data_IF_714526375881
#
_entry.id   IF_714526375881
#
_cell.length_a   1.000
_cell.length_b   1.000
_cell.length_c   1.000
_cell.angle_alpha   90.00
_cell.angle_beta   90.00
_cell.angle_gamma   90.00
#
_symmetry.space_group_name_H-M   'P 1'
#
loop_
_entity.id
_entity.type
_entity.pdbx_description
1 polymer ?
#
# COMPACT_ATOMS: atom_id res chain seq x y z
N UNK A 1 -12.23 -18.05 -8.47
CA UNK A 1 -12.00 -16.93 -8.38
C UNK A 1 -11.39 -16.21 -7.25
N UNK A 2 -10.95 -17.28 -5.69
CA UNK A 2 -10.23 -16.55 -5.14
C UNK A 2 -8.66 -17.07 -5.30
N UNK A 3 -8.61 -17.41 -6.08
CA UNK A 3 -7.06 -18.58 -6.45
C UNK A 3 -6.34 -16.79 -7.25
N UNK A 4 -7.26 -16.32 -8.59
CA UNK A 4 -7.00 -15.41 -9.33
C UNK A 4 -6.85 -14.22 -8.33
N UNK A 5 -7.75 -14.01 -7.21
CA UNK A 5 -7.40 -12.94 -6.57
C UNK A 5 -6.15 -12.37 -5.78
N UNK A 6 -5.73 -13.49 -4.80
CA UNK A 6 -4.58 -13.83 -4.54
C UNK A 6 -3.77 -13.35 -5.73
N UNK A 7 -4.06 -13.79 -6.74
CA UNK A 7 -2.34 -13.62 -7.70
C UNK A 7 -2.35 -12.57 -8.40
N UNK A 8 -3.56 -11.51 -8.56
CA UNK A 8 -3.82 -10.14 -8.24
C UNK A 8 -3.42 -9.51 -7.39
N UNK A 9 -3.39 -9.64 -6.12
CA UNK A 9 -2.79 -9.39 -4.73
C UNK A 9 -0.92 -9.08 -4.93
N UNK A 10 -0.57 -10.63 -5.43
CA UNK A 10 0.38 -10.92 -5.20
C UNK A 10 1.30 -9.85 -6.53
N UNK A 11 0.26 -9.47 -7.70
CA UNK A 11 0.81 -9.23 -8.95
C UNK A 11 0.71 -7.54 -8.20
N UNK A 12 -0.02 -6.74 -7.65
CA UNK A 12 -0.12 -5.20 -6.82
C UNK A 12 0.86 -5.60 -6.07
N UNK A 13 1.44 -6.33 -5.26
CA UNK A 13 2.45 -6.19 -3.96
C UNK A 13 4.02 -6.27 -4.82
N UNK A 14 4.09 -7.03 -6.05
CA UNK A 14 5.48 -6.47 -7.04
C UNK A 14 5.08 -5.07 -6.86
N UNK A 15 4.36 -4.64 -8.26
CA UNK A 15 4.37 -3.39 -8.58
C UNK A 15 4.53 -2.23 -7.40
N UNK A 16 4.20 -2.69 -6.40
CA UNK A 16 3.94 -1.57 -4.92
C UNK A 16 5.00 -1.66 -4.95
N UNK A 17 6.00 -2.52 -4.87
CA UNK A 17 7.08 -2.92 -4.39
C UNK A 17 8.46 -1.85 -4.67
N UNK A 18 8.12 -1.26 -5.97
CA UNK A 18 9.18 -0.65 -6.50
C UNK A 18 8.83 0.62 -6.42
N UNK A 19 8.04 0.91 -5.32
CA UNK A 19 7.28 2.56 -5.22
C UNK A 19 8.80 3.18 -4.34
N UNK A 20 9.07 2.25 -2.95
CA UNK A 20 9.84 3.19 -2.53
C UNK A 20 11.48 3.60 -3.09
N UNK A 21 11.83 2.79 -3.96
CA UNK A 21 12.88 2.88 -4.72
C UNK A 21 13.08 4.31 -5.58
N UNK A 22 11.78 4.33 -6.86
CA UNK A 22 11.46 5.46 -7.24
C UNK A 22 10.88 6.38 -7.23
N UNK A 23 10.60 6.55 -6.02
CA UNK A 23 10.09 7.70 -5.30
C UNK A 23 11.44 8.83 -4.69
N UNK A 24 12.56 7.94 -4.35
CA UNK A 24 13.84 8.10 -3.71
C UNK A 24 14.56 8.81 -4.51
N UNK A 25 14.63 8.09 -6.06
CA UNK A 25 15.11 8.50 -7.07
C UNK A 25 14.61 9.97 -8.11
N UNK A 26 13.27 10.39 -7.51
CA UNK A 26 12.60 11.42 -8.21
C UNK A 26 12.97 12.59 -7.26
N UNK A 27 13.46 13.46 -7.36
CA UNK A 27 13.84 14.86 -6.85
C UNK A 27 13.00 16.26 -7.43
N UNK A 28 12.33 16.49 -6.70
CA UNK A 28 11.07 17.21 -6.30
C UNK A 28 10.55 16.92 -5.54
N UNK A 29 9.46 17.76 -5.26
CA UNK A 29 8.87 17.96 -4.04
C UNK A 29 7.79 16.70 -3.62
N UNK A 30 7.97 16.42 -1.98
CA UNK A 30 7.09 15.08 -2.39
C UNK A 30 5.52 14.99 -2.27
N UNK A 31 5.12 15.87 -1.99
CA UNK A 31 3.38 16.36 -2.44
C UNK A 31 3.14 16.48 -3.36
N UNK A 32 4.08 17.11 -4.41
CA UNK A 32 3.92 16.94 -5.86
C UNK A 32 3.76 15.99 -6.40
N UNK A 33 5.51 15.34 -5.93
CA UNK A 33 5.59 14.03 -6.65
C UNK A 33 3.89 12.77 -6.57
N UNK A 34 3.62 13.33 -5.10
CA UNK A 34 1.91 12.32 -4.96
C UNK A 34 0.84 12.89 -6.18
N UNK A 35 0.65 13.92 -5.74
CA UNK A 35 -0.20 14.60 -6.90
C UNK A 35 -0.12 14.32 -8.38
N UNK A 36 0.97 14.56 -8.85
CA UNK A 36 1.17 14.24 -10.20
C UNK A 36 1.04 12.79 -10.79
N UNK A 37 2.03 11.77 -10.05
CA UNK A 37 1.71 10.44 -10.29
C UNK A 37 0.09 10.04 -9.87
N UNK A 38 -0.58 10.70 -9.13
CA UNK A 38 -2.27 10.58 -8.76
C UNK A 38 -2.53 10.88 -9.87
N UNK A 39 -2.37 11.94 -10.37
CA UNK A 39 -3.34 11.87 -11.96
C UNK A 39 -2.75 11.67 -12.80
N UNK A 40 -1.68 11.11 -12.93
CA UNK A 40 -1.33 10.00 -14.25
C UNK A 40 -2.05 8.68 -14.06
N UNK A 41 -2.22 8.30 -12.94
CA UNK A 41 -3.11 7.01 -12.09
C UNK A 41 -4.37 6.94 -12.45
N UNK A 42 -5.43 8.02 -12.42
CA UNK A 42 -6.27 8.73 -12.55
C UNK A 42 -6.63 8.73 -13.84
N UNK A 43 -5.79 8.93 -15.30
CA UNK A 43 -5.36 8.84 -16.22
C UNK A 43 -5.68 7.04 -16.75
N UNK A 44 -4.67 6.58 -16.21
CA UNK A 44 -4.72 4.97 -16.55
C UNK A 44 -6.13 4.42 -16.29
N UNK A 45 -6.31 4.70 -14.80
CA UNK A 45 -7.78 4.39 -14.53
C UNK A 45 -9.17 4.46 -15.22
N UNK A 46 -8.81 5.85 -15.55
CA UNK A 46 -10.02 6.48 -16.73
C UNK A 46 -10.13 5.19 -18.03
N UNK A 47 -8.90 5.58 -18.28
CA UNK A 47 -8.72 4.89 -20.10
C UNK A 47 -9.28 3.02 -19.43
N UNK A 48 -8.70 2.64 -18.65
CA UNK A 48 -9.12 1.30 -17.97
C UNK A 48 -10.86 1.33 -18.19
N UNK A 49 -11.60 2.06 -17.31
CA UNK A 49 -12.89 1.46 -16.81
C UNK A 49 -13.86 2.43 -18.05
N UNK A 50 -13.23 3.39 -19.07
CA UNK A 50 -14.16 4.23 -19.65
C UNK A 50 -15.21 5.07 -19.40
N UNK A 51 -16.03 4.23 -18.37
CA UNK A 51 -17.56 5.08 -18.11
C UNK A 51 -17.31 4.63 -16.54
N UNK A 52 -16.67 5.50 -15.88
CA UNK A 52 -16.48 5.31 -14.43
C UNK A 52 -18.31 5.65 -13.76
N UNK A 53 -18.76 5.16 -12.66
CA UNK A 53 -19.90 4.78 -12.08
C UNK A 53 -19.55 5.48 -10.97
N UNK A 54 -19.65 6.84 -10.33
CA UNK A 54 -19.80 7.34 -9.05
C UNK A 54 -21.01 7.19 -8.39
N UNK A 55 -21.49 6.27 -6.91
CA UNK A 55 -22.05 6.65 -6.35
C UNK A 55 -22.12 7.26 -5.00
N UNK A 56 -21.46 8.12 -5.41
CA UNK A 56 -21.43 9.23 -3.88
C UNK A 56 -21.58 9.06 -2.48
N UNK A 57 -21.59 7.58 -2.26
CA UNK A 57 -21.98 6.96 -1.05
C UNK A 57 -20.79 7.09 -0.27
N UNK A 58 -20.88 7.21 0.98
CA UNK A 58 -19.95 7.34 2.27
C UNK A 58 -19.03 6.46 2.33
N UNK A 59 -19.06 5.20 1.99
CA UNK A 59 -18.02 4.32 1.75
C UNK A 59 -17.09 4.96 0.60
N UNK A 60 -17.64 5.07 -0.31
CA UNK A 60 -16.61 5.83 -1.77
C UNK A 60 -15.84 6.88 -1.36
N UNK A 61 -16.74 7.75 -0.71
CA UNK A 61 -15.74 9.23 -0.43
C UNK A 61 -14.70 8.82 0.61
N UNK A 62 -14.91 8.56 1.73
CA UNK A 62 -14.57 7.73 2.98
C UNK A 62 -12.86 7.03 2.29
N UNK A 63 -12.98 5.96 1.33
CA UNK A 63 -12.52 5.20 0.72
C UNK A 63 -11.40 6.15 0.24
N UNK A 64 -11.79 6.92 -0.86
CA UNK A 64 -11.32 8.50 -1.60
C UNK A 64 -9.96 9.34 -0.83
N UNK A 65 -10.80 10.07 0.26
CA UNK A 65 -10.03 10.41 1.01
C UNK A 65 -8.80 9.68 1.71
N UNK A 66 -9.52 8.89 2.19
CA UNK A 66 -8.48 8.08 2.76
C UNK A 66 -6.90 7.28 2.24
N UNK A 67 -7.33 7.48 0.97
CA UNK A 67 -6.84 6.80 -0.22
C UNK A 67 -5.57 8.19 -0.47
N UNK A 68 -6.27 9.45 -0.50
CA UNK A 68 -5.28 10.34 -0.80
C UNK A 68 -4.86 10.63 0.27
N UNK A 69 -5.19 10.75 1.67
CA UNK A 69 -4.19 10.43 2.86
C UNK A 69 -3.22 9.58 2.45
N UNK A 70 -3.66 8.36 2.89
CA UNK A 70 -2.44 7.07 3.14
C UNK A 70 -1.35 7.72 1.36
N UNK A 71 -1.40 7.58 0.33
CA UNK A 71 -0.27 8.00 -0.62
C UNK A 71 0.34 9.10 -0.63
N UNK A 72 -0.32 10.47 -0.11
CA UNK A 72 0.47 11.52 0.01
C UNK A 72 1.62 11.51 1.41
N UNK A 73 1.01 10.77 2.42
CA UNK A 73 1.63 10.26 3.79
C UNK A 73 3.06 9.51 3.44
N UNK A 74 2.46 8.78 2.41
CA UNK A 74 3.96 7.65 2.13
C UNK A 74 4.76 7.80 1.72
N UNK A 75 4.68 8.75 0.24
CA UNK A 75 5.64 9.73 -0.32
C UNK A 75 6.23 10.86 0.73
N UNK A 76 5.52 11.35 1.43
CA UNK A 76 6.24 12.89 2.20
C UNK A 76 7.05 11.61 3.01
N UNK A 77 6.71 10.36 4.16
CA UNK A 77 7.43 9.10 4.60
C UNK A 77 8.48 8.67 4.43
N UNK A 78 8.38 8.33 2.76
CA UNK A 78 9.67 7.44 1.51
C UNK A 78 10.79 9.18 1.76
N UNK A 79 10.56 10.08 1.30
CA UNK A 79 11.28 11.38 1.44
C UNK A 79 11.66 11.51 2.40
N UNK A 80 11.10 11.55 3.82
CA UNK A 80 11.69 12.21 5.11
C UNK A 80 12.62 11.10 6.01
N UNK A 81 12.18 9.71 5.78
CA UNK A 81 12.91 8.90 6.32
C UNK A 81 13.55 7.88 4.93
N UNK A 82 13.85 6.78 5.34
CA UNK A 82 14.34 5.81 4.60
C UNK A 82 13.11 5.07 3.95
N UNK A 83 13.34 4.49 2.62
CA UNK A 83 12.12 3.65 1.64
C UNK A 83 11.69 2.27 2.93
N UNK A 84 12.27 1.79 3.59
CA UNK A 84 11.97 0.51 4.24
C UNK A 84 11.54 0.68 5.22
N UNK A 85 12.15 2.00 6.03
CA UNK A 85 11.30 2.37 7.42
C UNK A 85 9.51 2.87 6.86
N UNK A 86 9.48 3.72 5.63
CA UNK A 86 8.24 4.00 6.06
C UNK A 86 6.85 3.02 5.06
N UNK A 87 7.45 1.73 4.49
CA UNK A 87 6.92 0.68 4.03
C UNK A 87 6.79 -0.07 5.19
N UNK A 88 7.84 -0.97 6.44
CA UNK A 88 7.67 -1.26 7.40
C UNK A 88 6.58 -0.55 8.42
N UNK A 89 6.48 0.72 8.99
CA UNK A 89 6.07 1.48 9.82
C UNK A 89 4.28 1.59 8.89
N UNK A 90 4.22 1.50 7.56
CA UNK A 90 3.11 1.31 7.30
C UNK A 90 2.35 0.37 7.27
N UNK A 91 3.07 -1.13 7.52
CA UNK A 91 2.65 -2.31 7.74
C UNK A 91 1.86 -2.42 9.43
N UNK A 92 2.04 -1.57 10.00
CA UNK A 92 1.15 -1.62 11.18
C UNK A 92 -0.46 -1.46 10.84
N UNK A 93 -0.84 -1.08 9.42
CA UNK A 93 -2.26 -1.29 8.85
C UNK A 93 -2.74 -2.97 9.28
N UNK A 94 -2.31 -4.06 9.12
CA UNK A 94 -3.18 -5.25 9.48
C UNK A 94 -3.60 -4.78 10.82
N UNK A 95 -3.04 -4.20 11.79
CA UNK A 95 -3.83 -4.33 13.43
C UNK A 95 -5.08 -3.49 13.44
N UNK A 96 -4.96 -2.23 12.64
CA UNK A 96 -5.91 -1.70 12.46
C UNK A 96 -7.05 -2.24 11.89
N UNK A 97 -6.83 -3.01 10.80
CA UNK A 97 -7.68 -3.84 10.40
C UNK A 97 -8.52 -4.82 11.04
N UNK A 98 -8.10 -5.64 11.25
CA UNK A 98 -8.17 -6.43 12.87
C UNK A 98 -9.09 -5.83 13.63
N UNK A 99 -8.96 -4.72 14.19
CA UNK A 99 -9.73 -4.04 15.19
C UNK A 99 -10.92 -3.49 14.67
N UNK A 100 -10.58 -2.40 13.59
CA UNK A 100 -12.27 -1.71 12.95
C UNK A 100 -12.63 -2.51 11.75
N UNK A 101 -12.01 -3.41 11.61
CA UNK A 101 -12.63 -5.20 10.40
C UNK A 101 -14.43 -5.21 11.02
N UNK A 102 -14.00 -5.82 12.16
CA UNK A 102 -14.90 -6.54 13.00
C UNK A 102 -16.15 -5.55 13.38
N UNK A 103 -15.78 -4.31 13.11
CA UNK A 103 -17.02 -3.09 13.74
C UNK A 103 -17.86 -2.59 12.39
N UNK A 104 -16.72 -2.25 11.24
CA UNK A 104 -17.12 -1.91 9.94
C UNK A 104 -17.65 -2.69 9.28
N UNK A 105 -17.39 -3.93 9.23
CA UNK A 105 -17.42 -4.90 7.90
C UNK A 105 -18.23 -6.44 8.30
N UNK A 106 -18.44 -6.29 9.68
CA UNK A 106 -18.59 -7.83 10.45
C UNK A 106 -17.37 -8.91 10.21
N UNK A 107 -16.20 -8.44 9.63
CA UNK A 107 -15.16 -9.45 9.45
C UNK A 107 -14.37 -9.71 10.71
N UNK A 108 -14.69 -10.64 11.79
CA UNK A 108 -13.64 -11.23 12.97
C UNK A 108 -12.69 -11.55 12.58
N UNK A 109 -11.50 -11.18 13.35
CA UNK A 109 -10.08 -11.57 13.20
C UNK A 109 -10.22 -12.71 14.19
N UNK A 110 -9.63 -14.06 13.24
CA UNK A 110 -9.63 -15.05 14.23
C UNK A 110 -8.12 -15.35 14.95
N UNK A 111 -7.88 -16.26 16.26
CA UNK A 111 -6.84 -16.15 17.02
C UNK A 111 -5.59 -16.13 16.42
N UNK A 112 -5.66 -16.97 15.02
CA UNK A 112 -4.67 -17.17 13.77
C UNK A 112 -3.99 -15.90 13.10
N UNK A 113 -5.51 -14.79 12.74
CA UNK A 113 -5.08 -13.87 12.79
C UNK A 113 -4.20 -12.95 13.19
N UNK A 114 -4.09 -13.01 14.78
CA UNK A 114 -3.69 -12.38 15.81
C UNK A 114 -2.24 -12.49 15.52
N UNK A 115 -2.41 -14.36 16.32
CA UNK A 115 -0.75 -14.50 15.98
C UNK A 115 -0.29 -14.21 14.96
N UNK A 116 -0.51 -14.16 13.83
CA UNK A 116 0.18 -13.77 12.48
C UNK A 116 0.28 -12.53 12.38
N UNK A 117 -0.11 -10.93 12.90
CA UNK A 117 -0.27 -10.22 13.17
C UNK A 117 0.62 -9.76 14.31
N UNK A 118 0.96 -10.38 15.53
CA UNK A 118 2.29 -10.10 16.28
C UNK A 118 3.84 -10.76 15.74
N UNK A 119 3.88 -11.84 15.15
CA UNK A 119 4.49 -12.55 14.43
C UNK A 119 5.09 -11.28 13.25
N UNK A 120 4.34 -11.29 12.70
CA UNK A 120 4.14 -9.59 11.19
C UNK A 120 4.84 -8.09 11.94
N UNK A 121 4.42 -7.94 12.71
CA UNK A 121 5.00 -7.02 13.68
C UNK A 121 5.95 -7.11 14.30
N UNK A 122 6.83 -8.13 15.08
CA UNK A 122 7.82 -9.06 15.59
C UNK A 122 9.11 -8.72 14.60
N UNK A 123 8.68 -9.65 13.28
CA UNK A 123 9.10 -9.45 12.11
C UNK A 123 9.64 -7.64 11.28
N UNK A 124 8.82 -7.17 11.65
CA UNK A 124 8.62 -5.89 11.27
C UNK A 124 9.90 -4.80 12.33
N UNK A 125 9.64 -5.16 13.70
CA UNK A 125 10.38 -4.73 14.67
C UNK A 125 11.89 -5.41 14.52
N UNK A 126 12.32 -6.18 13.96
CA UNK A 126 13.79 -6.52 13.66
C UNK A 126 14.55 -5.20 12.67
N UNK A 127 13.78 -5.02 11.72
CA UNK A 127 14.43 -3.77 10.84
C UNK A 127 14.78 -2.56 11.62
N UNK A 128 14.34 -2.30 13.03
CA UNK A 128 14.27 -1.01 13.58
C UNK A 128 15.81 -1.62 14.32
N UNK A 129 16.11 -2.84 14.29
CA UNK A 129 17.60 -2.78 15.00
C UNK A 129 18.58 -2.32 14.58
N UNK A 130 18.24 -2.58 13.07
CA UNK A 130 19.45 -2.50 11.81
C UNK A 130 19.73 -0.72 11.86
N UNK A 131 18.52 0.08 11.71
CA UNK A 131 18.39 1.19 10.67
C UNK A 131 17.39 2.38 11.70
N UNK A 132 17.09 2.44 12.71
CA UNK A 132 16.79 3.85 13.98
C UNK A 132 17.93 4.75 13.56
N UNK A 133 17.73 5.48 12.89
CA UNK A 133 18.15 7.18 12.92
C UNK A 133 17.26 7.80 13.94
N UNK A 134 17.33 8.59 14.85
CA UNK A 134 16.84 9.32 15.58
C UNK A 134 16.45 10.63 14.95
N UNK A 135 17.14 11.43 13.67
CA UNK A 135 16.66 12.55 13.10
C UNK A 135 15.44 12.11 12.24
N UNK A 136 14.91 10.77 11.73
CA UNK A 136 13.41 11.10 11.15
C UNK A 136 12.52 11.14 11.48
N UNK A 137 11.99 11.24 12.75
CA UNK A 137 10.85 11.14 13.87
C UNK A 137 9.32 11.84 12.92
N UNK A 138 9.54 12.67 11.94
CA UNK A 138 8.52 12.76 11.32
C UNK A 138 7.79 12.58 9.95
N UNK A 139 9.27 11.92 9.53
CA UNK A 139 9.16 10.74 8.52
C UNK A 139 8.34 9.30 9.15
N UNK A 140 9.22 8.58 10.43
CA UNK A 140 8.48 8.29 10.60
C UNK A 140 6.93 7.44 11.44
N UNK A 141 6.43 9.11 11.79
CA UNK A 141 5.01 9.67 12.43
C UNK A 141 4.07 9.54 10.93
N UNK A 142 4.42 10.29 9.73
CA UNK A 142 3.85 9.79 8.57
C UNK A 142 3.73 8.51 7.84
N UNK A 143 4.57 7.62 7.97
CA UNK A 143 4.59 6.20 7.82
C UNK A 143 3.26 5.60 8.64
N UNK A 144 3.63 5.77 9.89
CA UNK A 144 2.15 5.09 10.60
C UNK A 144 1.38 5.42 10.05
N UNK A 145 0.95 7.20 10.43
CA UNK A 145 -0.32 7.67 10.21
C UNK A 145 -0.57 7.12 8.75
N UNK A 146 0.07 6.85 7.62
CA UNK A 146 0.09 6.64 6.54
C UNK A 146 -1.02 5.02 6.33
N UNK A 147 -0.09 4.16 7.58
CA UNK A 147 -0.73 2.45 7.32
C UNK A 147 -2.05 2.61 8.34
N UNK A 148 -2.29 3.95 9.20
CA UNK A 148 -3.75 4.00 9.63
C UNK A 148 -4.99 4.22 8.45
N UNK A 149 -4.17 5.57 7.34
CA UNK A 149 -5.19 5.67 6.76
C UNK A 149 -5.62 4.38 5.47
N UNK A 150 -4.66 3.65 5.41
CA UNK A 150 -4.23 2.33 4.28
C UNK A 150 -5.33 1.72 4.83
N UNK A 151 -5.64 1.38 6.54
CA UNK A 151 -6.28 0.28 6.74
C UNK A 151 -8.02 0.55 6.62
N UNK A 152 -7.77 2.10 6.78
CA UNK A 152 -9.12 2.72 6.53
C UNK A 152 -9.86 2.45 5.27
N UNK A 153 -8.46 2.89 4.19
CA UNK A 153 -9.26 2.91 2.84
C UNK A 153 -9.78 1.19 2.68
N UNK A 154 -8.63 0.21 2.75
CA UNK A 154 -9.19 -0.96 2.65
C UNK A 154 -10.39 -1.76 3.11
N UNK A 155 -10.72 -1.03 4.53
CA UNK A 155 -11.90 -1.08 4.56
C UNK A 155 -13.31 -0.57 3.95
N UNK A 156 -13.02 0.78 3.32
CA UNK A 156 -14.32 0.95 2.86
C UNK A 156 -14.19 0.38 1.10
N UNK A 157 -12.76 0.51 0.21
CA UNK A 157 -13.13 -0.89 -0.25
C UNK A 157 -13.45 -1.95 -0.48
N UNK A 158 -13.39 -2.39 0.83
CA UNK A 158 -13.81 -3.69 0.81
C UNK A 158 -15.32 -3.61 1.01
N UNK A 159 -15.73 -3.00 1.68
CA UNK A 159 -16.95 -2.51 1.77
C UNK A 159 -18.17 -1.87 0.65
N UNK A 160 -17.13 -1.50 -0.22
CA UNK A 160 -17.75 -1.34 -1.83
C UNK A 160 -17.41 -2.75 -2.90
N UNK A 161 -17.14 -3.72 -2.42
CA UNK A 161 -16.85 -5.06 -3.16
C UNK A 161 -17.80 -5.17 -4.06
N UNK A 162 -19.22 -5.17 -4.09
CA UNK A 162 -19.94 -5.42 -5.03
C UNK A 162 -20.39 -4.15 -5.71
N UNK A 163 -19.98 -2.86 -5.66
CA UNK A 163 -19.94 -1.72 -6.21
C UNK A 163 -19.21 -1.32 -7.43
N UNK A 164 -18.22 0.16 -6.52
CA UNK A 164 -17.46 0.39 -7.74
C UNK A 164 -15.94 0.39 -6.99
N UNK A 165 -15.25 -0.48 -6.59
CA UNK A 165 -14.21 -0.51 -5.72
C UNK A 165 -13.25 0.61 -6.27
N UNK A 166 -12.84 0.40 -7.67
CA UNK A 166 -11.68 1.18 -8.70
C UNK A 166 -12.20 2.19 -8.85
N UNK A 167 -13.29 2.75 -8.87
CA UNK A 167 -14.29 4.27 -9.10
C UNK A 167 -13.68 4.73 -7.67
N UNK A 168 -13.62 4.29 -6.42
CA UNK A 168 -13.00 4.74 -5.28
C UNK A 168 -11.63 4.77 -5.23
N UNK A 169 -10.53 4.32 -6.03
CA UNK A 169 -9.17 4.69 -6.31
C UNK A 169 -8.95 5.72 -7.23
N UNK A 170 -10.02 5.81 -8.20
CA UNK A 170 -10.17 6.90 -8.99
C UNK A 170 -10.41 8.42 -8.68
N UNK A 171 -11.14 8.36 -7.94
CA UNK A 171 -11.84 9.50 -7.11
C UNK A 171 -10.61 9.93 -5.81
N UNK A 172 -10.13 8.82 -5.43
CA UNK A 172 -8.94 9.26 -4.27
C UNK A 172 -7.90 9.72 -5.19
N UNK A 173 -7.34 9.48 -6.28
CA UNK A 173 -6.29 9.86 -7.12
C UNK A 173 -6.73 11.28 -7.45
N UNK A 174 -7.60 11.81 -7.86
CA UNK A 174 -8.14 12.82 -7.84
C UNK A 174 -7.97 13.73 -6.98
N UNK A 175 -8.19 13.61 -5.52
CA UNK A 175 -8.17 14.33 -4.87
C UNK A 175 -6.41 14.18 -4.03
N UNK A 176 -5.63 13.42 -4.60
CA UNK A 176 -4.54 13.63 -4.37
C UNK A 176 -3.67 14.33 -5.28
N UNK A 177 -4.66 14.27 -6.47
CA UNK A 177 -4.27 15.55 -7.45
C UNK A 177 -4.08 16.88 -6.87
N UNK A 178 -5.61 17.04 -6.63
CA UNK A 178 -5.74 18.29 -5.81
C UNK A 178 -4.80 19.33 -4.65
N UNK A 179 -4.67 17.83 -3.67
CA UNK A 179 -3.62 18.53 -2.62
C UNK A 179 -2.42 18.62 -3.47
N UNK A 180 -1.87 17.93 -4.51
CA UNK A 180 -0.66 18.20 -5.01
C UNK A 180 -0.77 19.20 -5.56
N UNK A 181 -1.97 19.51 -6.21
CA UNK A 181 -2.07 21.14 -7.43
C UNK A 181 -0.71 22.15 -6.64
N UNK A 182 -1.43 22.61 -5.78
CA UNK A 182 -0.26 24.06 -5.00
C UNK A 182 1.43 24.00 -4.85
N UNK A 183 1.64 22.25 -4.74
CA UNK A 183 3.69 22.36 -4.92
C UNK A 183 3.63 21.57 -6.18
N UNK A 184 2.84 21.71 -6.99
CA UNK A 184 3.64 21.48 -8.69
C UNK A 184 4.34 22.41 -8.96
N UNK A 185 4.10 23.93 -8.93
CA UNK A 185 4.53 25.02 -9.50
C UNK A 185 5.66 25.75 -9.27
N UNK A 186 6.26 24.93 -7.80
CA UNK A 186 7.17 25.70 -7.02
C UNK A 186 8.65 25.48 -7.31
N UNK A 187 8.63 23.89 -7.81
CA UNK A 187 9.93 23.86 -8.93
C UNK A 187 9.52 22.85 -10.03
N UNK A 188 10.48 22.62 -11.61
CA UNK A 188 9.54 22.12 -12.61
C UNK A 188 11.22 20.47 -11.89
N UNK A 189 10.66 19.44 -12.07
CA UNK A 189 11.43 18.25 -12.11
C UNK A 189 12.44 18.05 -13.02
N UNK A 190 13.47 17.28 -13.16
CA UNK A 190 14.63 16.73 -13.86
C UNK A 190 13.82 15.96 -15.05
N UNK A 191 14.37 16.35 -16.58
CA UNK A 191 13.73 15.20 -17.23
C UNK A 191 13.74 13.31 -16.74
N UNK A 192 14.79 12.98 -16.28
CA UNK A 192 15.13 11.70 -15.43
C UNK A 192 13.97 11.25 -14.35
N UNK A 193 13.04 12.57 -13.12
CA UNK A 193 12.55 12.61 -12.43
C UNK A 193 11.10 12.66 -13.24
N UNK A 194 11.17 13.06 -14.30
CA UNK A 194 9.58 12.50 -15.52
C UNK A 194 9.71 11.70 -15.46
N UNK A 195 10.62 10.75 -16.04
CA UNK A 195 10.52 9.03 -16.29
C UNK A 195 9.85 8.18 -14.84
N UNK A 196 10.55 9.03 -14.01
CA UNK A 196 9.77 8.17 -12.59
C UNK A 196 8.63 8.41 -12.06
N UNK A 197 8.05 9.99 -11.87
CA UNK A 197 6.59 9.45 -11.84
C UNK A 197 5.90 9.37 -13.20
N UNK A 198 6.14 9.23 -14.10
CA UNK A 198 5.27 8.36 -15.19
C UNK A 198 5.30 7.17 -14.93
N UNK A 199 6.41 6.36 -14.61
CA UNK A 199 6.33 4.60 -13.85
C UNK A 199 5.53 4.71 -12.49
N UNK A 200 5.21 5.97 -11.65
CA UNK A 200 4.84 5.46 -10.49
C UNK A 200 3.27 6.09 -10.91
N UNK A 201 2.85 6.66 -11.52
CA UNK A 201 1.68 6.73 -12.17
C UNK A 201 1.10 5.64 -12.71
N UNK A 202 1.95 5.22 -13.75
CA UNK A 202 1.34 3.96 -15.06
C UNK A 202 1.50 2.93 -14.30
N UNK A 203 2.49 2.32 -13.78
CA UNK A 203 2.55 1.48 -13.07
C UNK A 203 2.62 1.11 -12.00
N UNK A 204 3.13 1.53 -10.68
CA UNK A 204 3.07 1.67 -9.78
C UNK A 204 1.52 1.78 -9.04
N UNK A 205 0.83 2.76 -9.32
CA UNK A 205 -0.08 3.26 -8.80
C UNK A 205 -1.59 2.70 -9.89
N UNK A 206 -1.34 2.95 -11.19
CA UNK A 206 -2.34 3.15 -12.02
C UNK A 206 -2.76 1.21 -12.15
N UNK A 207 -2.32 0.53 -12.56
CA UNK A 207 -1.79 -0.73 -12.79
C UNK A 207 -2.13 -1.73 -11.59
N UNK A 208 -1.35 -1.24 -10.82
CA UNK A 208 -1.44 -1.84 -9.45
C UNK A 208 -2.73 -2.28 -8.67
N UNK A 209 -3.49 -0.79 -8.88
CA UNK A 209 -4.88 -0.40 -8.37
C UNK A 209 -5.77 -1.44 -8.98
N UNK A 210 -5.61 -1.34 -10.71
CA UNK A 210 -6.14 -2.22 -11.29
C UNK A 210 -6.59 -3.67 -10.97
N UNK A 211 -5.56 -4.07 -10.85
CA UNK A 211 -5.59 -5.70 -10.05
C UNK A 211 -6.06 -6.01 -8.36
N UNK A 212 -5.69 -4.73 -7.62
CA UNK A 212 -5.94 -4.42 -6.37
C UNK A 212 -7.69 -4.57 -6.43
N UNK A 213 -8.45 -3.38 -7.04
CA UNK A 213 -9.82 -3.34 -6.77
C UNK A 213 -10.18 -4.48 -7.12
N UNK A 214 -10.24 -5.77 -8.57
CA UNK A 214 -10.78 -6.83 -9.04
C UNK A 214 -10.10 -7.69 -7.50
N UNK A 215 -9.40 -7.68 -6.83
CA UNK A 215 -8.86 -8.79 -5.91
C UNK A 215 -9.77 -8.74 -4.88
N UNK A 216 -10.08 -7.24 -4.29
CA UNK A 216 -10.91 -6.95 -3.07
C UNK A 216 -12.19 -7.31 -3.05
N UNK A 217 -12.96 -7.43 -3.92
CA UNK A 217 -14.21 -7.93 -4.36
C UNK A 217 -14.12 -9.45 -3.79
N UNK A 218 -12.99 -10.47 -3.55
CA UNK A 218 -13.12 -12.03 -3.56
C UNK A 218 -12.42 -12.38 -2.16
N UNK A 219 -11.74 -11.32 -1.92
CA UNK A 219 -11.25 -11.56 -0.40
C UNK A 219 -11.50 -11.12 0.88
N UNK A 220 -11.45 -11.17 2.28
CA UNK A 220 -11.89 -10.49 3.36
C UNK A 220 -10.75 -9.35 3.58
N UNK A 221 -10.83 -7.89 4.05
CA UNK A 221 -9.90 -6.75 4.07
C UNK A 221 -8.64 -7.43 4.82
N UNK A 222 -8.54 -8.30 5.62
CA UNK A 222 -7.48 -8.43 6.57
C UNK A 222 -6.46 -9.19 5.39
N UNK A 223 -7.19 -10.32 4.18
CA UNK A 223 -6.15 -11.28 3.66
C UNK A 223 -5.96 -9.67 2.18
N UNK A 224 -6.56 -8.63 2.06
CA UNK A 224 -6.42 -7.96 1.22
C UNK A 224 -4.44 -7.08 1.88
N UNK A 225 -4.31 -6.79 3.22
CA UNK A 225 -3.37 -6.29 3.12
C UNK A 225 -2.28 -7.17 3.73
N UNK A 226 -2.35 -8.68 4.47
CA UNK A 226 -1.76 -9.36 4.62
C UNK A 226 -0.92 -10.21 3.32
N UNK A 227 -2.12 -10.45 2.64
CA UNK A 227 -1.27 -10.86 1.14
C UNK A 227 -0.51 -10.23 -0.05
N UNK A 228 -0.30 -9.18 0.15
CA UNK A 228 0.63 -8.16 -0.33
C UNK A 228 1.63 -8.15 0.71
N UNK A 229 1.72 -8.76 1.82
CA UNK A 229 3.34 -8.79 2.40
C UNK A 229 4.52 -8.97 2.66
N UNK A 230 4.54 -9.73 1.06
CA UNK A 230 5.54 -9.82 -0.03
C UNK A 230 6.63 -8.20 -0.38
N UNK A 231 5.91 -7.17 0.05
CA UNK A 231 5.94 -5.99 -0.83
C UNK A 231 7.11 -5.11 0.31
N UNK A 232 7.44 -5.40 1.57
CA UNK A 232 8.52 -4.79 2.39
C UNK A 232 9.48 -5.61 2.32
N UNK A 233 9.62 -6.93 1.80
CA UNK A 233 10.70 -7.43 1.66
C UNK A 233 11.03 -7.30 -0.04
N UNK A 234 10.45 -7.14 -0.76
CA UNK A 234 10.79 -6.59 -2.06
C UNK A 234 11.57 -5.46 -2.37
N UNK A 235 10.87 -4.30 -1.31
CA UNK A 235 11.44 -2.72 -1.54
C UNK A 235 12.93 -2.73 -0.83
N UNK A 236 13.45 -3.35 0.05
CA UNK A 236 14.91 -3.56 0.24
C UNK A 236 15.55 -4.15 -0.65
N UNK A 237 15.05 -4.84 -1.66
CA UNK A 237 15.53 -6.07 -2.84
C UNK A 237 16.33 -4.83 -3.63
N UNK A 238 15.42 -4.08 -4.32
CA UNK A 238 14.95 -3.05 -5.53
C UNK A 238 16.42 -2.01 -5.22
N UNK A 239 16.19 -1.91 -3.46
CA UNK A 239 17.03 -0.69 -3.26
C UNK A 239 18.76 -1.12 -3.05
N UNK A 240 18.98 -2.28 -2.84
CA UNK A 240 20.37 -3.07 -2.90
C UNK A 240 20.51 -2.97 -4.43
N UNK A 241 19.43 -3.69 -5.32
CA UNK A 241 20.32 -4.21 -6.53
C UNK A 241 20.92 -3.03 -7.34
N UNK A 242 20.04 -1.67 -7.26
CA UNK A 242 20.13 -0.45 -7.88
C UNK A 242 20.89 0.55 -7.19
N UNK A 243 21.20 0.94 -6.03
CA UNK A 243 21.98 1.87 -5.19
C UNK A 243 22.75 0.90 -4.08
N UNK A 244 22.76 -0.03 -4.56
CA UNK A 244 23.93 -0.73 -3.40
C UNK A 244 24.16 -0.53 -1.91
N UNK A 245 22.67 -0.47 -1.51
CA UNK A 245 22.59 -0.49 -0.35
C UNK A 245 22.12 -1.79 0.48
N UNK A 246 22.91 -2.19 1.18
CA UNK A 246 22.66 -3.78 1.63
C UNK A 246 21.92 -3.65 2.89
N UNK A 247 20.96 -4.77 2.56
CA UNK A 247 19.81 -4.39 3.74
C UNK A 247 20.61 -5.09 5.24
N UNK A 248 20.15 -4.55 6.25
CA UNK A 248 21.01 -5.10 7.52
C UNK A 248 20.24 -7.10 7.98
N UNK A 249 21.29 -7.28 8.77
CA UNK A 249 21.07 -8.75 9.05
C UNK A 249 19.70 -9.01 9.51
N UNK A 250 19.15 -8.06 10.48
CA UNK A 250 18.26 -8.25 11.20
C UNK A 250 16.54 -7.98 10.39
N UNK A 251 17.13 -6.83 9.16
CA UNK A 251 16.00 -6.83 8.20
C UNK A 251 15.82 -8.30 7.34
N UNK A 252 16.83 -8.74 7.19
CA UNK A 252 16.50 -9.83 6.32
C UNK A 252 16.13 -10.92 6.94
N UNK A 253 16.30 -11.39 8.53
CA UNK A 253 15.72 -12.18 9.35
C UNK A 253 14.20 -12.10 9.77
N UNK A 254 14.28 -10.10 9.65
CA UNK A 254 12.58 -9.59 9.94
C UNK A 254 11.74 -10.23 8.47
N UNK A 255 12.35 -10.13 7.65
CA UNK A 255 11.59 -10.37 5.92
C UNK A 255 11.22 -12.06 5.70
N UNK A 256 12.45 -13.22 6.56
CA UNK A 256 11.74 -14.71 6.32
C UNK A 256 10.68 -14.37 7.36
N UNK A 257 10.98 -14.04 8.59
CA UNK A 257 9.70 -13.81 9.59
C UNK A 257 8.35 -13.68 8.73
N UNK A 258 8.26 -12.19 8.38
CA UNK A 258 7.12 -11.60 7.64
C UNK A 258 6.53 -12.66 6.54
N UNK A 259 7.23 -13.00 5.80
CA UNK A 259 6.83 -13.96 4.55
C UNK A 259 6.57 -15.23 5.07
N UNK A 260 7.04 -15.99 5.96
CA UNK A 260 6.23 -17.11 6.69
C UNK A 260 5.38 -17.07 7.28
N UNK A 261 5.33 -16.41 7.68
CA UNK A 261 3.96 -16.10 8.44
C UNK A 261 2.79 -15.61 7.91
N UNK A 262 2.80 -14.74 6.57
CA UNK A 262 1.70 -14.53 5.90
C UNK A 262 1.53 -15.73 5.15
N UNK A 263 2.77 -16.13 4.43
CA UNK A 263 2.16 -17.46 3.61
C UNK A 263 1.99 -19.09 4.22
N UNK A 264 2.15 -19.12 5.62
CA UNK A 264 1.22 -20.03 6.89
C UNK A 264 -0.19 -19.69 6.83
N UNK A 265 -0.03 -18.74 7.23
CA UNK A 265 -1.39 -18.14 7.48
C UNK A 265 -2.53 -18.10 6.26
N UNK A 266 -1.72 -17.68 4.73
CA UNK A 266 -2.78 -17.95 3.88
C UNK A 266 -3.12 -19.87 3.79
N UNK A 267 -2.04 -20.27 3.92
CA UNK A 267 -2.33 -21.64 3.53
C UNK A 267 -3.18 -22.56 4.71
N UNK A 268 -3.34 -22.36 5.82
CA UNK A 268 -4.30 -22.26 6.85
C UNK A 268 -5.85 -21.70 6.77
N UNK A 269 -6.29 -20.90 5.94
CA UNK A 269 -6.83 -19.70 5.51
C UNK A 269 -7.77 -20.74 3.82
N UNK A 270 -6.84 -21.09 3.43
CA UNK A 270 -7.15 -22.18 2.27
C UNK A 270 -7.30 -23.14 2.86
N UNK A 271 -7.25 -24.24 3.58
CA UNK A 271 -7.50 -25.43 3.83
C UNK A 271 -8.92 -25.10 4.82
N UNK A 272 -9.07 -24.91 5.60
CA UNK A 272 -10.20 -24.53 6.32
C UNK A 272 -11.62 -24.24 5.33
N UNK A 273 -11.50 -23.67 4.22
CA UNK A 273 -12.63 -23.60 3.07
C UNK A 273 -12.63 -24.75 2.54
N UNK A 274 -11.63 -25.71 2.45
CA UNK A 274 -11.92 -27.05 1.52
C UNK A 274 -12.90 -27.60 2.30
N UNK A 275 -12.62 -28.04 3.94
CA UNK A 275 -13.17 -28.83 4.94
C UNK A 275 -14.93 -28.17 4.98
N UNK A 276 -15.05 -26.94 4.60
CA UNK A 276 -16.66 -26.47 4.69
C UNK A 276 -17.55 -26.72 3.37
N UNK A 277 -16.77 -27.12 2.83
CA UNK A 277 -18.11 -27.42 1.25
C UNK A 277 -17.49 -29.19 1.53
#
# INVERSE_FOLDING_TARGET
>A
MRSKAILFLLLSAILWSSGGLVIKLVDWNPVAIAGVRGLISMFVLLAYVRHPRFNWSFPQIGGAVTFAFTVTLFVVATKLTTAANAILLQYTAPIYVAFLGAWFLGERARWFDWFTIFVVMGGVGLFFLDHVTPGNLLGNVCAILSGGGFACFVLFMRKQKNESPLETVLLGNLFTGLIGLPFMFESMPSAMSWLGIIFLGVVQLGLSYVFYSEAIKHVTALEAILIPGIEPILNPIWVFLMLGERPGKWALVGGVVVLMSVTIRSLIAARKKDVVR
#
